data_IF_097928963689
#
_entry.id   IF_097928963689
#
_cell.length_a   1.000
_cell.length_b   1.000
_cell.length_c   1.000
_cell.angle_alpha   90.00
_cell.angle_beta   90.00
_cell.angle_gamma   90.00
#
_symmetry.space_group_name_H-M   'P 1'
#
loop_
_entity.id
_entity.type
_entity.pdbx_description
1 polymer ?
#
# COMPACT_ATOMS: atom_id res chain seq x y z
N UNK A 1 71.21 15.30 54.98
CA UNK A 1 70.58 14.30 55.91
C UNK A 1 69.80 13.56 55.19
N UNK A 2 69.56 11.87 54.88
CA UNK A 2 68.88 11.25 55.82
C UNK A 2 68.19 10.75 55.82
N UNK A 3 67.36 9.96 55.23
CA UNK A 3 67.63 8.46 55.28
C UNK A 3 66.53 7.93 54.41
N UNK A 4 67.36 6.10 54.15
CA UNK A 4 67.04 5.14 53.45
C UNK A 4 65.56 4.76 54.01
N UNK A 5 64.46 3.76 53.59
CA UNK A 5 64.44 2.35 53.09
C UNK A 5 63.39 2.05 52.33
N UNK A 6 64.08 1.09 51.31
CA UNK A 6 63.72 -0.32 50.84
C UNK A 6 62.81 -0.87 51.94
N UNK A 7 61.99 -1.14 50.73
CA UNK A 7 61.39 -2.72 50.74
C UNK A 7 60.01 -3.26 50.02
N UNK A 8 60.83 -4.46 49.03
CA UNK A 8 59.42 -4.87 48.51
C UNK A 8 58.64 -4.68 47.60
N UNK A 9 59.55 -5.09 45.94
CA UNK A 9 58.67 -5.79 44.76
C UNK A 9 57.77 -7.31 45.87
N UNK A 10 56.65 -7.02 45.10
CA UNK A 10 56.69 -8.20 44.15
C UNK A 10 55.88 -8.70 42.53
N UNK A 11 56.81 -9.75 42.15
CA UNK A 11 56.48 -9.99 41.32
C UNK A 11 55.08 -9.92 39.82
N UNK A 12 55.63 -9.35 38.93
CA UNK A 12 54.81 -10.49 37.79
C UNK A 12 53.54 -10.12 37.37
N UNK A 13 52.78 -9.86 36.96
CA UNK A 13 51.51 -9.97 35.75
C UNK A 13 51.97 -9.69 34.73
N UNK A 14 51.63 -10.21 33.81
CA UNK A 14 52.35 -10.96 32.20
C UNK A 14 51.40 -9.42 31.74
N UNK A 15 52.06 -8.94 31.03
CA UNK A 15 51.31 -7.85 29.42
C UNK A 15 50.29 -8.58 28.86
N UNK A 16 49.49 -8.72 29.21
CA UNK A 16 48.27 -8.99 28.55
C UNK A 16 48.32 -7.70 26.91
N UNK A 17 48.90 -8.08 26.59
CA UNK A 17 48.76 -7.22 24.72
C UNK A 17 47.13 -6.95 24.91
N UNK A 18 47.22 -5.98 24.87
CA UNK A 18 45.71 -5.37 23.94
C UNK A 18 45.48 -6.21 22.70
N UNK A 19 44.84 -7.01 22.37
CA UNK A 19 44.08 -7.11 20.73
C UNK A 19 43.07 -6.22 20.60
N UNK A 20 43.88 -5.32 19.33
CA UNK A 20 42.35 -4.32 18.84
C UNK A 20 41.51 -4.85 18.25
N UNK A 21 41.32 -6.25 18.09
CA UNK A 21 39.75 -6.94 17.51
C UNK A 21 39.03 -6.84 18.39
N UNK A 22 38.27 -6.08 18.69
CA UNK A 22 36.69 -6.15 19.55
C UNK A 22 36.11 -6.91 18.78
N UNK A 23 34.69 -7.94 18.96
CA UNK A 23 34.11 -8.52 18.59
C UNK A 23 32.85 -7.58 17.94
N UNK A 24 32.75 -6.27 17.50
CA UNK A 24 31.82 -6.00 17.00
C UNK A 24 31.41 -5.92 15.75
N UNK A 25 31.56 -7.02 15.09
CA UNK A 25 30.95 -7.07 13.95
C UNK A 25 29.63 -7.22 13.79
N UNK A 26 28.72 -6.82 14.94
CA UNK A 26 27.65 -7.20 14.44
C UNK A 26 26.77 -6.07 13.25
N UNK A 27 27.27 -6.97 12.32
CA UNK A 27 26.20 -7.43 10.21
C UNK A 27 24.97 -7.38 11.62
N UNK A 28 24.27 -6.38 11.24
CA UNK A 28 23.11 -6.52 11.69
C UNK A 28 22.24 -7.33 10.23
N UNK A 29 21.83 -8.45 10.56
CA UNK A 29 21.73 -9.44 9.14
C UNK A 29 20.57 -8.99 8.95
N UNK A 30 19.92 -8.32 7.70
CA UNK A 30 18.99 -7.75 7.33
C UNK A 30 18.01 -9.06 7.06
N UNK A 31 18.40 -10.28 7.13
CA UNK A 31 17.62 -11.47 6.92
C UNK A 31 16.99 -11.79 8.28
N UNK A 32 17.70 -11.51 9.21
CA UNK A 32 16.82 -11.71 10.68
C UNK A 32 15.33 -10.98 10.93
N UNK A 33 16.00 -9.84 10.43
CA UNK A 33 14.93 -8.79 10.73
C UNK A 33 13.31 -9.04 9.78
N UNK A 34 13.91 -9.59 8.61
CA UNK A 34 12.67 -10.09 7.62
C UNK A 34 11.66 -11.29 7.62
N UNK A 35 13.01 -12.08 8.58
CA UNK A 35 12.09 -13.51 9.38
C UNK A 35 11.39 -13.13 10.47
N UNK A 36 11.66 -12.46 11.30
CA UNK A 36 11.11 -11.86 12.74
C UNK A 36 9.95 -11.15 12.36
N UNK A 37 9.88 -10.32 11.24
CA UNK A 37 8.76 -9.45 10.73
C UNK A 37 7.62 -10.55 9.65
N UNK A 38 7.88 -11.27 9.18
CA UNK A 38 7.43 -12.91 8.85
C UNK A 38 6.79 -13.60 9.45
N UNK A 39 7.33 -14.01 10.65
CA UNK A 39 7.18 -14.72 11.63
C UNK A 39 6.15 -13.92 12.57
N UNK A 40 6.31 -12.69 12.88
CA UNK A 40 4.95 -11.45 13.90
C UNK A 40 3.68 -11.86 13.23
N UNK A 41 3.54 -11.81 11.42
CA UNK A 41 2.35 -11.55 10.60
C UNK A 41 1.71 -12.67 10.46
N UNK A 42 2.59 -13.73 10.36
CA UNK A 42 2.04 -15.25 10.54
C UNK A 42 1.38 -15.80 11.76
N UNK A 43 2.26 -15.35 13.10
CA UNK A 43 1.48 -15.50 14.86
C UNK A 43 0.07 -14.37 14.62
N UNK A 44 -0.32 -13.61 13.81
CA UNK A 44 -1.26 -12.56 13.98
C UNK A 44 -2.60 -12.97 13.33
N UNK A 45 -2.69 -13.88 12.38
CA UNK A 45 -3.47 -14.64 11.91
C UNK A 45 -3.85 -15.94 12.41
N UNK A 46 -3.84 -16.26 13.75
CA UNK A 46 -4.63 -17.57 14.04
C UNK A 46 -6.20 -17.38 13.41
N UNK A 47 -6.57 -17.56 12.79
CA UNK A 47 -7.83 -17.14 12.05
C UNK A 47 -8.20 -18.84 12.12
N UNK A 48 -8.90 -19.09 12.27
CA UNK A 48 -9.49 -20.52 12.14
C UNK A 48 -9.83 -21.05 10.73
N UNK A 49 -10.03 -22.17 10.45
CA UNK A 49 -10.81 -22.06 9.31
C UNK A 49 -10.65 -22.01 8.12
N UNK A 50 -11.22 -21.68 6.63
CA UNK A 50 -11.00 -21.55 5.70
C UNK A 50 -10.50 -20.35 5.07
N UNK A 51 -10.65 -19.02 6.00
CA UNK A 51 -10.20 -17.59 6.16
C UNK A 51 -8.90 -17.90 6.07
N UNK A 52 -9.00 -18.75 7.35
CA UNK A 52 -7.39 -18.65 7.71
C UNK A 52 -6.04 -19.25 6.88
N UNK A 53 -6.92 -20.50 6.06
CA UNK A 53 -6.46 -20.92 5.04
C UNK A 53 -5.58 -20.20 4.13
N UNK A 54 -6.89 -19.62 3.31
CA UNK A 54 -6.74 -18.02 2.58
C UNK A 54 -5.69 -17.04 2.58
N UNK A 55 -6.00 -16.25 4.02
CA UNK A 55 -4.74 -15.16 4.22
C UNK A 55 -3.16 -16.46 4.17
N UNK A 56 -2.98 -17.60 4.65
CA UNK A 56 -2.07 -17.68 4.30
C UNK A 56 -1.24 -18.29 3.66
N UNK A 57 -2.47 -18.67 2.29
CA UNK A 57 -2.07 -18.73 0.75
C UNK A 57 -1.73 -17.27 0.55
N UNK A 58 -2.56 -16.47 0.70
CA UNK A 58 -2.01 -15.38 0.16
C UNK A 58 -0.64 -14.35 0.64
N UNK A 59 -0.36 -14.75 1.74
CA UNK A 59 0.84 -14.61 2.18
C UNK A 59 1.72 -15.14 1.84
N UNK A 60 2.08 -16.11 1.80
CA UNK A 60 2.65 -16.86 0.67
C UNK A 60 2.81 -16.59 -0.35
N UNK A 61 2.06 -16.37 -1.42
CA UNK A 61 1.90 -15.85 -2.61
C UNK A 61 2.86 -14.30 -2.99
N UNK A 62 2.49 -13.41 -1.46
CA UNK A 62 3.09 -12.04 -1.68
C UNK A 62 4.76 -12.37 -0.85
N UNK A 63 4.87 -13.13 -0.54
CA UNK A 63 6.38 -13.48 -0.42
C UNK A 63 6.95 -13.73 -1.39
N UNK A 64 6.10 -14.79 -2.14
CA UNK A 64 7.00 -15.70 -3.36
C UNK A 64 7.30 -14.52 -4.39
N UNK A 65 5.77 -13.74 -4.56
CA UNK A 65 5.97 -12.82 -5.84
C UNK A 65 5.24 -11.57 -5.67
N UNK A 66 5.42 -10.67 -4.67
CA UNK A 66 4.56 -9.81 -4.33
C UNK A 66 3.47 -8.60 -5.17
N UNK A 67 4.39 -8.13 -6.53
CA UNK A 67 3.45 -7.82 -7.53
C UNK A 67 2.86 -8.17 -8.34
N UNK A 68 2.68 -9.15 -8.33
CA UNK A 68 2.19 -10.40 -9.38
C UNK A 68 0.52 -10.52 -8.30
N UNK A 69 0.85 -10.54 -7.18
CA UNK A 69 0.00 -10.90 -6.53
C UNK A 69 -1.13 -10.02 -5.94
N UNK A 70 -0.30 -8.73 -6.02
CA UNK A 70 -0.97 -7.15 -6.13
C UNK A 70 -2.15 -7.05 -7.09
N UNK A 71 -1.50 -7.77 -8.37
CA UNK A 71 -1.49 -7.47 -9.60
C UNK A 71 -3.32 -7.91 -9.98
N UNK A 72 -3.24 -9.35 -9.55
CA UNK A 72 -4.35 -10.66 -9.65
C UNK A 72 -5.10 -10.48 -9.16
N UNK A 73 -5.10 -9.95 -7.51
CA UNK A 73 -5.72 -9.43 -6.27
C UNK A 73 -6.23 -8.18 -7.02
N UNK A 74 -6.15 -6.90 -7.64
CA UNK A 74 -6.25 -5.62 -7.76
C UNK A 74 -7.36 -5.79 -9.18
N UNK A 75 -6.92 -6.96 -10.15
CA UNK A 75 -7.70 -7.47 -11.25
C UNK A 75 -8.93 -8.04 -10.70
N UNK A 76 -9.24 -8.66 -10.07
CA UNK A 76 -10.13 -9.58 -9.31
C UNK A 76 -10.88 -8.34 -8.59
N UNK A 77 -10.70 -7.76 -7.62
CA UNK A 77 -11.66 -6.81 -6.87
C UNK A 77 -12.28 -5.74 -7.76
N UNK A 78 -11.37 -5.11 -8.75
CA UNK A 78 -11.60 -3.73 -9.82
C UNK A 78 -12.74 -4.51 -10.76
N UNK A 79 -12.67 -5.70 -11.18
CA UNK A 79 -13.62 -6.46 -12.12
C UNK A 79 -15.33 -6.63 -11.08
N UNK A 80 -14.32 -7.41 -10.44
CA UNK A 80 -15.96 -7.83 -8.77
C UNK A 80 -16.87 -6.24 -8.87
N UNK A 81 -15.96 -5.40 -8.72
CA UNK A 81 -16.40 -3.99 -8.29
C UNK A 81 -17.49 -3.62 -9.07
N UNK A 82 -16.66 -3.30 -10.61
CA UNK A 82 -17.21 -2.94 -11.90
C UNK A 82 -18.77 -3.89 -12.37
N UNK A 83 -18.87 -5.09 -11.99
CA UNK A 83 -20.15 -5.96 -12.35
C UNK A 83 -20.37 -6.01 -11.05
N UNK A 84 -20.53 -5.31 -9.86
CA UNK A 84 -21.67 -5.29 -9.08
C UNK A 84 -21.73 -3.98 -9.37
N UNK A 85 -21.49 -2.50 -9.71
CA UNK A 85 -21.91 -1.28 -10.06
C UNK A 85 -22.91 -1.69 -11.59
N UNK A 86 -22.38 -2.20 -12.68
CA UNK A 86 -23.40 -2.76 -13.79
C UNK A 86 -24.60 -3.30 -13.27
N UNK A 87 -24.63 -4.10 -12.26
CA UNK A 87 -25.94 -4.95 -11.13
C UNK A 87 -26.95 -3.96 -10.66
N UNK A 88 -25.83 -2.87 -10.24
CA UNK A 88 -26.69 -1.61 -9.40
C UNK A 88 -27.07 -0.45 -10.35
N UNK A 89 -26.83 -0.45 -11.14
CA UNK A 89 -26.79 0.54 -12.29
C UNK A 89 -28.01 -0.06 -13.24
N UNK A 90 -28.40 -1.67 -13.16
CA UNK A 90 -29.70 -2.05 -13.63
C UNK A 90 -29.54 -2.16 -15.21
N UNK A 91 -27.94 -2.43 -16.02
CA UNK A 91 -27.62 -2.38 -17.01
C UNK A 91 -28.75 -3.83 -17.83
N UNK A 92 -29.49 -4.09 -18.75
CA UNK A 92 -29.91 -4.58 -19.16
C UNK A 92 -29.22 -5.83 -19.73
N UNK A 93 -27.65 -5.42 -19.91
CA UNK A 93 -26.99 -6.23 -20.97
C UNK A 93 -25.57 -5.88 -20.34
N UNK A 94 -25.05 -7.17 -19.81
CA UNK A 94 -23.58 -6.69 -19.00
C UNK A 94 -22.85 -6.28 -20.20
N UNK A 95 -22.53 -4.95 -19.64
CA UNK A 95 -20.93 -4.14 -20.70
C UNK A 95 -19.49 -5.04 -20.62
N UNK A 96 -18.90 -6.38 -21.36
CA UNK A 96 -18.34 -7.11 -20.97
C UNK A 96 -16.83 -5.90 -21.35
N UNK A 97 -17.07 -5.02 -22.04
CA UNK A 97 -15.98 -4.52 -22.64
C UNK A 97 -15.46 -3.58 -21.39
N UNK A 98 -16.35 -2.50 -20.83
CA UNK A 98 -16.23 -2.10 -19.55
C UNK A 98 -15.42 -2.64 -18.33
N UNK A 99 -16.09 -4.10 -18.64
CA UNK A 99 -15.39 -5.25 -17.22
C UNK A 99 -14.40 -5.15 -17.19
N UNK A 100 -13.82 -5.95 -18.74
CA UNK A 100 -12.25 -6.42 -18.94
C UNK A 100 -11.46 -5.11 -18.67
N UNK A 101 -11.97 -3.53 -19.23
CA UNK A 101 -11.11 -2.82 -19.16
C UNK A 101 -10.87 -2.25 -17.86
N UNK A 102 -12.25 -2.12 -16.80
CA UNK A 102 -11.77 -1.97 -15.30
C UNK A 102 -11.03 -3.14 -14.59
N UNK A 103 -10.95 -4.01 -14.75
CA UNK A 103 -10.19 -4.99 -14.85
C UNK A 103 -8.59 -4.96 -14.83
N UNK A 104 -8.57 -4.84 -16.14
CA UNK A 104 -7.24 -4.82 -16.63
C UNK A 104 -6.23 -3.40 -16.16
N UNK A 105 -7.07 -2.43 -15.75
CA UNK A 105 -6.67 -1.02 -15.08
C UNK A 105 -6.22 -1.71 -13.75
N UNK A 106 -7.03 -2.54 -13.21
CA UNK A 106 -6.87 -2.92 -11.78
C UNK A 106 -5.40 -3.39 -11.68
N UNK A 107 -5.29 -4.45 -12.42
CA UNK A 107 -4.11 -5.57 -12.06
C UNK A 107 -2.87 -4.64 -12.96
N UNK A 108 -3.02 -3.66 -14.30
CA UNK A 108 -1.60 -3.56 -14.56
C UNK A 108 -1.67 -2.48 -14.85
N UNK A 109 -2.68 -1.10 -14.32
CA UNK A 109 -1.99 -0.06 -14.54
C UNK A 109 -1.98 0.08 -12.43
N UNK A 110 -3.62 -0.16 -11.80
CA UNK A 110 -3.48 0.79 -10.28
C UNK A 110 -2.67 -0.12 -9.63
N UNK A 111 -2.06 -1.71 -9.37
CA UNK A 111 -1.24 -2.26 -8.68
C UNK A 111 0.08 -2.13 -8.72
N UNK A 112 0.67 -1.87 -10.26
CA UNK A 112 2.08 -1.35 -9.70
C UNK A 112 2.45 0.11 -9.38
N UNK A 113 1.26 1.12 -9.59
CA UNK A 113 0.96 2.35 -9.24
C UNK A 113 1.12 2.41 -7.99
N UNK A 114 -0.04 1.79 -7.31
CA UNK A 114 0.36 2.19 -6.15
C UNK A 114 1.46 1.42 -5.41
N UNK A 115 1.89 0.71 -5.45
CA UNK A 115 2.96 -0.25 -5.14
C UNK A 115 4.08 0.35 -4.90
N UNK A 116 4.43 1.34 -6.42
CA UNK A 116 5.38 2.71 -6.23
C UNK A 116 5.07 3.39 -5.43
N UNK A 117 4.07 4.29 -5.40
CA UNK A 117 3.36 5.45 -4.72
C UNK A 117 3.65 5.26 -3.32
N UNK A 118 3.27 3.97 -2.68
CA UNK A 118 3.08 3.48 -1.25
C UNK A 118 4.80 3.11 -0.61
N UNK A 119 5.56 2.73 -1.41
CA UNK A 119 6.77 2.66 -1.14
C UNK A 119 7.36 4.29 -1.26
N UNK A 120 7.47 4.62 -2.47
CA UNK A 120 7.76 6.37 -2.36
C UNK A 120 7.80 6.93 -1.10
N UNK A 121 5.99 6.98 -0.61
CA UNK A 121 5.84 8.26 0.05
C UNK A 121 5.83 7.51 1.54
N UNK A 122 6.47 6.45 2.02
CA UNK A 122 6.79 6.18 3.26
C UNK A 122 8.58 5.91 2.88
N UNK A 123 9.02 6.64 1.82
CA UNK A 123 10.58 6.48 2.29
C UNK A 123 10.60 8.01 2.19
N UNK A 124 9.92 8.67 1.93
CA UNK A 124 9.98 10.42 1.55
C UNK A 124 9.50 10.78 3.08
N UNK A 125 8.82 10.17 3.67
CA UNK A 125 7.97 10.50 5.21
C UNK A 125 7.87 9.23 5.98
N UNK A 126 9.26 8.89 6.77
CA UNK A 126 9.27 7.86 7.10
C UNK A 126 8.56 7.66 8.44
N UNK A 127 8.54 8.65 9.19
CA UNK A 127 7.67 8.50 10.56
C UNK A 127 5.84 8.44 10.18
N UNK A 128 5.43 8.14 11.36
CA UNK A 128 4.03 7.42 11.52
C UNK A 128 2.94 8.51 12.54
N UNK A 129 3.65 9.48 12.49
CA UNK A 129 2.82 10.77 13.42
C UNK A 129 1.58 10.77 12.71
N UNK A 130 0.49 11.71 13.30
CA UNK A 130 -0.51 12.53 12.94
C UNK A 130 -0.29 12.94 11.78
N UNK A 131 0.45 13.93 11.95
CA UNK A 131 1.10 15.22 10.72
C UNK A 131 1.59 14.34 9.61
N UNK A 132 2.28 13.38 9.96
CA UNK A 132 2.60 13.02 8.85
C UNK A 132 2.03 11.96 7.77
N UNK A 133 0.83 11.06 8.53
CA UNK A 133 -0.05 10.19 7.92
C UNK A 133 -0.91 11.21 7.45
N UNK A 134 -1.44 12.67 7.51
CA UNK A 134 -1.88 13.72 7.23
C UNK A 134 -1.40 14.01 5.84
N UNK A 135 -0.15 14.38 6.11
CA UNK A 135 0.93 15.06 4.75
C UNK A 135 0.40 14.01 4.18
N UNK A 136 1.19 12.54 4.01
CA UNK A 136 0.77 11.21 3.42
C UNK A 136 -0.57 11.70 2.35
N UNK A 137 -1.58 11.50 3.08
CA UNK A 137 -3.00 11.47 2.24
C UNK A 137 -3.18 12.83 1.51
N UNK A 138 -2.70 13.63 2.37
CA UNK A 138 -3.09 14.81 1.13
C UNK A 138 -2.08 14.88 -0.24
N UNK A 139 -1.10 14.32 0.05
CA UNK A 139 -0.07 14.24 -1.27
C UNK A 139 -0.84 13.54 -2.14
N UNK A 140 -1.54 11.97 -1.39
CA UNK A 140 -2.20 11.33 -2.16
C UNK A 140 -3.63 12.29 -2.99
N UNK A 141 -4.17 12.92 -2.29
CA UNK A 141 -5.31 13.55 -2.40
C UNK A 141 -4.74 14.24 -4.17
N UNK A 142 -3.69 15.41 -3.44
CA UNK A 142 -3.28 16.18 -4.69
C UNK A 142 -2.68 15.10 -6.01
N UNK A 143 -2.07 13.86 -5.73
CA UNK A 143 -1.38 13.58 -6.61
C UNK A 143 -1.78 12.10 -7.14
N UNK A 144 -2.10 11.52 -6.41
CA UNK A 144 -2.41 10.20 -6.75
C UNK A 144 -3.88 9.96 -7.19
N UNK A 145 -4.93 10.42 -6.40
CA UNK A 145 -6.17 10.63 -6.95
C UNK A 145 -6.71 10.92 -8.23
N UNK A 146 -5.87 12.26 -8.24
CA UNK A 146 -6.22 12.75 -10.20
C UNK A 146 -5.66 11.58 -10.92
N UNK A 147 -4.29 11.17 -10.59
CA UNK A 147 -3.61 10.36 -11.58
C UNK A 147 -4.48 8.96 -12.10
N UNK A 148 -4.32 8.60 -10.81
CA UNK A 148 -5.98 7.30 -11.09
C UNK A 148 -7.26 7.67 -12.13
N UNK A 149 -8.09 8.66 -11.37
CA UNK A 149 -9.14 8.86 -12.17
C UNK A 149 -8.51 9.60 -13.77
N UNK A 150 -7.63 10.27 -13.93
CA UNK A 150 -7.55 10.67 -15.41
C UNK A 150 -7.34 8.84 -16.01
N UNK A 151 -6.85 8.03 -15.69
CA UNK A 151 -6.63 6.95 -16.15
C UNK A 151 -7.94 5.89 -16.72
N UNK A 152 -8.90 6.32 -15.91
CA UNK A 152 -10.44 6.13 -15.77
C UNK A 152 -10.89 6.89 -16.79
N UNK A 153 -11.14 8.08 -16.60
CA UNK A 153 -11.53 8.75 -17.68
C UNK A 153 -10.93 8.83 -19.27
N UNK A 154 -9.86 8.52 -19.16
CA UNK A 154 -8.91 7.90 -20.38
C UNK A 154 -9.83 6.77 -20.98
N UNK A 155 -10.01 5.75 -20.16
CA UNK A 155 -10.36 4.41 -20.70
C UNK A 155 -11.46 4.72 -20.77
N UNK A 156 -12.77 5.30 -20.40
CA UNK A 156 -13.99 5.79 -20.64
C UNK A 156 -14.18 6.77 -21.99
N UNK A 157 -13.31 7.17 -21.97
CA UNK A 157 -13.33 8.15 -23.35
C UNK A 157 -12.80 7.55 -24.57
N UNK A 158 -11.66 6.27 -24.52
CA UNK A 158 -11.43 5.70 -25.39
C UNK A 158 -12.72 4.40 -25.84
N UNK A 159 -13.28 4.49 -24.68
CA UNK A 159 -14.25 3.40 -25.45
C UNK A 159 -15.73 3.98 -25.54
N UNK A 160 -15.74 4.99 -25.69
CA UNK A 160 -16.91 5.88 -26.09
C UNK A 160 -16.23 7.02 -27.00
N UNK A 161 -16.79 8.03 -26.71
CA UNK A 161 -16.77 9.45 -27.88
C UNK A 161 -15.08 9.98 -28.32
N UNK A 162 -14.14 8.62 -27.85
CA UNK A 162 -13.12 8.95 -27.98
C UNK A 162 -11.77 9.53 -27.33
N UNK A 163 -10.61 9.18 -27.52
CA UNK A 163 -9.39 10.08 -26.44
C UNK A 163 -9.35 11.72 -26.66
N UNK A 164 -10.01 12.22 -27.88
CA UNK A 164 -10.02 13.37 -27.85
C UNK A 164 -10.94 14.47 -27.16
N UNK A 165 -11.80 13.49 -26.37
CA UNK A 165 -12.94 14.56 -25.60
C UNK A 165 -12.17 14.20 -23.94
N UNK A 166 -11.36 13.65 -23.89
CA UNK A 166 -10.53 13.50 -22.40
C UNK A 166 -10.29 14.92 -21.62
N UNK A 167 -9.49 15.79 -22.24
CA UNK A 167 -9.48 17.31 -21.95
C UNK A 167 -10.54 17.83 -21.85
N UNK A 168 -11.70 17.86 -22.24
CA UNK A 168 -12.93 18.16 -21.80
C UNK A 168 -13.50 17.90 -20.60
N UNK A 169 -13.80 16.86 -20.39
CA UNK A 169 -14.05 15.60 -19.36
C UNK A 169 -13.02 16.06 -17.85
N UNK A 170 -11.85 16.04 -18.13
CA UNK A 170 -10.77 16.47 -16.83
C UNK A 170 -11.32 17.60 -16.77
N UNK A 171 -11.24 18.62 -17.20
CA UNK A 171 -11.74 20.14 -17.00
C UNK A 171 -13.21 20.33 -16.37
N UNK A 172 -14.43 19.16 -16.86
CA UNK A 172 -15.42 19.31 -16.78
C UNK A 172 -15.84 18.41 -15.35
N UNK A 173 -15.21 17.49 -14.82
CA UNK A 173 -15.69 16.57 -13.66
C UNK A 173 -14.10 16.02 -12.68
N UNK A 174 -13.31 16.70 -13.10
CA UNK A 174 -12.10 15.69 -12.28
C UNK A 174 -12.00 16.54 -10.73
N UNK A 175 -12.25 17.80 -11.03
CA UNK A 175 -12.47 18.29 -9.54
C UNK A 175 -13.76 17.84 -8.67
N UNK A 176 -14.77 17.83 -9.29
CA UNK A 176 -16.03 17.08 -8.81
C UNK A 176 -15.72 15.91 -7.65
N UNK A 177 -15.25 15.05 -8.85
CA UNK A 177 -14.83 13.47 -8.29
C UNK A 177 -13.84 13.54 -7.48
N UNK A 178 -12.86 14.73 -7.25
CA UNK A 178 -11.76 14.78 -6.26
C UNK A 178 -12.19 15.27 -5.14
N UNK A 179 -13.30 16.60 -4.82
CA UNK A 179 -13.97 17.00 -4.05
C UNK A 179 -14.76 15.63 -2.68
N UNK A 180 -15.51 15.04 -4.34
CA UNK A 180 -16.00 13.74 -3.53
C UNK A 180 -15.55 12.64 -2.71
N UNK A 181 -14.40 12.73 -3.38
CA UNK A 181 -13.26 11.59 -2.78
C UNK A 181 -12.59 12.46 -1.62
N UNK A 182 -12.55 13.46 -1.14
CA UNK A 182 -11.66 14.03 0.10
C UNK A 182 -12.97 14.34 1.39
N UNK A 183 -14.06 13.38 0.73
CA UNK A 183 -14.58 12.63 2.10
C UNK A 183 -14.57 11.54 2.70
N UNK A 184 -14.12 10.63 1.74
CA UNK A 184 -13.23 9.41 1.94
C UNK A 184 -12.02 8.76 1.95
N UNK A 185 -11.51 9.37 1.07
CA UNK A 185 -10.10 8.60 0.51
C UNK A 185 -9.08 9.43 1.94
N UNK A 186 -9.36 10.08 2.34
CA UNK A 186 -8.38 10.88 3.73
C UNK A 186 -8.65 9.32 4.97
N UNK A 187 -10.02 9.04 5.10
CA UNK A 187 -9.89 8.30 6.10
C UNK A 187 -9.23 7.19 5.68
N UNK A 188 -9.58 6.48 4.65
CA UNK A 188 -8.95 5.03 3.85
C UNK A 188 -7.43 5.44 4.49
N UNK A 189 -6.68 6.56 3.79
CA UNK A 189 -5.31 6.86 4.17
C UNK A 189 -5.05 6.45 5.85
N UNK A 190 -5.90 7.46 6.72
CA UNK A 190 -5.45 7.44 7.96
C UNK A 190 -5.45 5.74 8.41
N UNK A 191 -6.38 5.28 8.38
CA UNK A 191 -6.44 3.64 8.43
C UNK A 191 -5.00 2.65 8.10
N UNK A 192 -4.71 3.24 6.66
CA UNK A 192 -4.33 2.40 5.64
C UNK A 192 -2.46 2.38 6.65
N UNK A 193 -1.98 4.29 6.67
CA UNK A 193 -0.85 4.55 7.44
C UNK A 193 -0.37 4.29 8.80
N UNK A 194 -1.77 4.24 9.73
CA UNK A 194 -1.69 4.24 11.14
C UNK A 194 -1.71 2.24 11.63
N UNK A 195 -2.66 1.46 10.56
CA UNK A 195 -2.84 0.28 10.50
C UNK A 195 -2.14 -0.89 9.96
N UNK A 196 -2.07 -0.51 9.01
CA UNK A 196 -1.76 -1.56 7.79
C UNK A 196 -0.30 -1.51 7.50
N UNK A 197 0.23 -2.93 7.72
CA UNK A 197 1.61 -2.95 6.98
C UNK A 197 1.86 -2.90 5.19
N UNK A 198 2.83 -1.78 5.26
CA UNK A 198 2.89 -0.90 3.81
C UNK A 198 2.78 -1.96 2.65
N UNK A 199 3.01 -3.51 2.79
CA UNK A 199 2.74 -4.70 1.96
C UNK A 199 1.42 -5.19 1.72
N UNK A 200 0.38 -4.82 2.89
CA UNK A 200 -1.30 -5.24 2.04
C UNK A 200 -1.95 -4.06 2.63
N UNK A 201 -1.24 -2.63 2.00
CA UNK A 201 -2.29 -1.36 1.68
C UNK A 201 -2.63 -1.38 0.49
N UNK A 202 -1.93 -1.68 -0.49
CA UNK A 202 -2.97 -1.57 -1.93
C UNK A 202 -3.76 -3.24 -1.53
N UNK A 203 -4.20 -4.13 -0.96
CA UNK A 203 -5.40 -4.58 -0.65
C UNK A 203 -6.53 -3.92 -0.13
N UNK A 204 -5.80 -3.38 0.85
CA UNK A 204 -6.64 -2.95 1.63
C UNK A 204 -7.32 -1.54 0.73
N UNK A 205 -6.52 -0.85 0.13
CA UNK A 205 -7.16 0.37 -0.61
C UNK A 205 -8.42 -0.19 -1.72
N UNK A 206 -7.90 -1.27 -2.52
CA UNK A 206 -8.74 -2.36 -3.24
C UNK A 206 -10.03 -2.43 -2.45
N UNK A 207 -10.10 -2.85 -1.89
CA UNK A 207 -11.71 -3.13 -0.71
C UNK A 207 -12.21 -2.10 -0.28
N UNK A 208 -11.49 -0.83 -0.23
CA UNK A 208 -11.85 0.48 -0.06
C UNK A 208 -12.56 1.19 -1.02
N UNK A 209 -11.89 0.46 -2.72
CA UNK A 209 -12.12 1.04 -3.45
C UNK A 209 -12.95 0.35 -4.39
N UNK A 210 -13.73 -0.80 -3.70
CA UNK A 210 -14.86 -1.64 -4.04
C UNK A 210 -15.71 -1.10 -3.22
N UNK A 211 -15.77 -0.41 -2.41
CA UNK A 211 -16.78 0.05 -1.68
C UNK A 211 -17.12 1.75 -2.32
N UNK A 212 -16.25 2.55 -2.69
CA UNK A 212 -16.10 3.35 -2.92
C UNK A 212 -16.55 3.56 -4.55
N UNK A 213 -16.70 2.63 -5.14
CA UNK A 213 -17.16 2.40 -6.60
C UNK A 213 -18.75 2.28 -6.58
N UNK A 214 -19.10 0.93 -5.08
CA UNK A 214 -20.82 1.18 -5.17
C UNK A 214 -21.23 2.15 -4.72
N UNK A 215 -20.49 3.19 -3.87
CA UNK A 215 -21.21 4.65 -3.88
C UNK A 215 -21.10 5.61 -4.79
N UNK A 216 -20.59 5.57 -5.40
CA UNK A 216 -19.89 6.44 -7.01
C UNK A 216 -21.60 5.55 -8.07
N UNK A 217 -22.17 4.38 -8.10
CA UNK A 217 -23.14 4.04 -8.35
C UNK A 217 -24.36 4.55 -8.16
N UNK A 218 -24.85 4.41 -7.11
CA UNK A 218 -25.70 4.69 -5.92
C UNK A 218 -26.06 5.86 -6.14
N UNK A 219 -24.98 6.93 -5.90
CA UNK A 219 -25.21 8.16 -6.36
C UNK A 219 -25.43 8.79 -8.02
N UNK A 220 -24.66 8.31 -8.75
CA UNK A 220 -24.99 8.26 -10.44
C UNK A 220 -26.74 7.63 -10.21
N UNK A 221 -27.24 7.20 -9.27
CA UNK A 221 -29.10 7.10 -9.84
C UNK A 221 -30.07 7.56 -9.17
N UNK A 222 -29.15 8.34 -8.31
CA UNK A 222 -30.21 9.66 -7.87
C UNK A 222 -30.44 10.71 -8.27
N UNK A 223 -29.34 10.79 -9.25
CA UNK A 223 -29.07 12.00 -10.04
C UNK A 223 -29.55 12.03 -11.05
N UNK A 224 -30.44 11.03 -11.82
CA UNK A 224 -31.24 10.89 -12.76
C UNK A 224 -33.14 10.53 -12.52
N UNK A 225 -33.45 10.98 -11.50
CA UNK A 225 -34.64 11.32 -10.48
C UNK A 225 -34.84 12.45 -10.88
#
# INVERSE_FOLDING_TARGET
LADQRQLAQPRGLASQEINPRGPNGLGMDKTHTKTTQAAKTTNALRVPGALGAAARTYAQCMDKAPLATKAATSAAIFGASDACAQKLEQVKEPDAARLLTTTTIGGLYFAPAAHVWYAQITKLIPKNGLKEILTKALLGQIFFGPLVTIVFFAAACAQGDGLSTLPAKIKADLLQVQIAGAGFWPFVDLISYAFIPIAYIPLFVNCASFVWTIFLSLKSRGAKK
#
